data_IF_866619451775
#
_entry.id   IF_866619451775
#
_cell.length_a   1.000
_cell.length_b   1.000
_cell.length_c   1.000
_cell.angle_alpha   90.00
_cell.angle_beta   90.00
_cell.angle_gamma   90.00
#
_symmetry.space_group_name_H-M   'P 1'
#
loop_
_entity.id
_entity.type
_entity.pdbx_description
1 polymer ?
#
# COMPACT_ATOMS: atom_id res chain seq x y z
N UNK A 1 44.15 -45.29 -32.10
CA UNK A 1 45.35 -44.50 -31.38
C UNK A 1 44.57 -44.63 -29.84
N UNK A 2 44.64 -45.59 -28.77
CA UNK A 2 46.01 -45.64 -28.14
C UNK A 2 46.57 -44.58 -27.65
N UNK A 3 46.80 -44.08 -26.55
CA UNK A 3 47.35 -44.49 -25.18
C UNK A 3 46.78 -43.92 -23.82
N UNK A 4 46.43 -45.45 -22.73
CA UNK A 4 46.84 -45.91 -21.97
C UNK A 4 48.09 -44.81 -21.27
N UNK A 5 47.68 -44.98 -19.83
CA UNK A 5 48.41 -45.45 -18.56
C UNK A 5 48.46 -44.49 -17.34
N UNK A 6 47.83 -45.45 -16.72
CA UNK A 6 48.46 -45.87 -15.14
C UNK A 6 48.95 -44.99 -14.07
N UNK A 7 49.06 -45.43 -12.87
CA UNK A 7 48.45 -46.23 -11.85
C UNK A 7 48.97 -45.61 -10.63
N UNK A 8 48.52 -45.70 -9.39
CA UNK A 8 48.38 -46.68 -7.99
C UNK A 8 50.01 -45.64 -7.27
N UNK A 9 49.89 -46.01 -5.69
CA UNK A 9 49.25 -46.76 -4.69
C UNK A 9 50.18 -46.16 -3.65
N UNK A 10 49.35 -46.10 -2.20
CA UNK A 10 50.27 -46.40 -1.04
C UNK A 10 49.72 -46.00 0.10
N UNK A 11 49.66 -47.07 0.75
CA UNK A 11 49.00 -46.79 2.23
C UNK A 11 50.00 -47.27 3.57
N UNK A 12 50.06 -46.77 4.56
CA UNK A 12 50.65 -47.74 5.83
C UNK A 12 50.76 -46.83 6.85
N UNK A 13 49.49 -47.08 7.91
CA UNK A 13 49.82 -47.74 9.24
C UNK A 13 50.55 -46.57 10.04
N UNK A 14 49.94 -46.17 11.55
CA UNK A 14 50.22 -45.77 12.83
C UNK A 14 51.36 -47.37 13.69
N UNK A 15 51.39 -47.33 14.74
CA UNK A 15 51.13 -46.35 16.01
C UNK A 15 52.07 -45.44 17.27
N UNK A 16 51.47 -45.34 18.16
CA UNK A 16 51.83 -45.38 19.36
C UNK A 16 52.71 -44.56 20.62
N UNK A 17 51.88 -43.37 21.16
CA UNK A 17 52.39 -43.43 22.67
C UNK A 17 53.61 -42.96 23.55
N UNK A 18 53.32 -41.78 24.45
CA UNK A 18 53.45 -42.11 25.33
C UNK A 18 52.84 -40.61 26.67
N UNK A 19 52.68 -40.99 27.88
CA UNK A 19 51.77 -40.59 28.74
C UNK A 19 52.99 -38.97 28.84
N UNK A 20 51.94 -38.41 30.26
CA UNK A 20 52.36 -37.77 31.31
C UNK A 20 51.50 -36.56 31.11
N UNK A 21 50.83 -36.95 32.74
CA UNK A 21 49.98 -36.17 33.35
C UNK A 21 50.38 -35.49 34.22
N UNK A 22 49.85 -34.68 34.26
CA UNK A 22 50.17 -33.09 34.88
C UNK A 22 48.73 -32.45 35.54
N UNK A 23 48.11 -33.29 36.65
CA UNK A 23 46.76 -32.46 37.41
C UNK A 23 47.41 -31.08 37.54
N UNK A 24 47.03 -30.36 37.75
CA UNK A 24 46.39 -28.69 38.18
C UNK A 24 45.11 -28.18 38.34
N UNK A 25 44.11 -28.35 39.48
CA UNK A 25 43.05 -28.11 39.50
C UNK A 25 42.72 -26.47 39.88
N UNK A 26 42.08 -25.92 38.90
CA UNK A 26 42.08 -24.73 39.11
C UNK A 26 40.32 -24.81 38.65
N UNK A 27 39.66 -24.30 39.67
CA UNK A 27 38.54 -23.50 39.37
C UNK A 27 37.02 -23.49 38.28
N UNK A 28 36.55 -24.20 38.44
CA UNK A 28 35.50 -24.14 37.55
C UNK A 28 34.01 -23.31 38.28
N UNK A 29 34.67 -22.27 38.44
CA UNK A 29 33.77 -20.83 39.26
C UNK A 29 34.03 -19.56 37.77
N UNK A 30 34.85 -20.00 36.90
CA UNK A 30 34.57 -18.23 36.41
C UNK A 30 34.23 -18.88 34.80
N UNK A 31 34.13 -19.95 34.40
CA UNK A 31 33.09 -20.63 33.38
C UNK A 31 31.53 -20.13 32.96
N UNK A 32 31.10 -19.83 34.02
CA UNK A 32 29.79 -20.11 34.73
C UNK A 32 28.90 -18.34 34.08
N UNK A 33 30.58 -17.40 34.20
CA UNK A 33 29.45 -15.86 34.52
C UNK A 33 29.82 -15.45 32.65
N UNK A 34 30.64 -16.28 32.01
CA UNK A 34 30.51 -15.65 30.38
C UNK A 34 29.11 -16.25 29.38
N UNK A 35 29.06 -17.24 30.31
CA UNK A 35 27.90 -17.90 29.46
C UNK A 35 26.51 -17.52 29.89
N UNK A 36 26.62 -16.85 30.86
CA UNK A 36 24.88 -16.27 31.39
C UNK A 36 25.12 -15.13 30.80
N UNK A 37 25.91 -14.00 30.42
CA UNK A 37 26.58 -12.69 29.89
C UNK A 37 25.70 -12.73 28.22
N UNK A 38 26.47 -14.08 27.38
CA UNK A 38 25.90 -14.67 26.33
C UNK A 38 24.38 -14.64 26.03
N UNK A 39 23.95 -15.43 27.00
CA UNK A 39 22.24 -15.92 27.03
C UNK A 39 21.60 -14.46 27.43
N UNK A 40 21.84 -13.57 28.18
CA UNK A 40 20.68 -12.35 28.54
C UNK A 40 21.26 -12.00 27.51
N UNK A 41 22.17 -11.41 27.05
CA UNK A 41 22.17 -10.53 25.36
C UNK A 41 21.48 -11.27 24.47
N UNK A 42 21.57 -12.75 23.98
CA UNK A 42 20.83 -13.15 23.31
C UNK A 42 19.35 -12.74 23.33
N UNK A 43 18.91 -13.26 24.43
CA UNK A 43 17.82 -13.16 24.96
C UNK A 43 16.84 -11.42 24.99
N UNK A 44 18.14 -10.47 24.71
CA UNK A 44 17.92 -9.00 24.96
C UNK A 44 17.50 -8.86 23.51
N UNK A 45 18.56 -9.81 22.87
CA UNK A 45 18.46 -9.47 21.15
C UNK A 45 17.37 -10.20 20.32
N UNK A 46 16.62 -11.04 21.32
CA UNK A 46 15.66 -11.53 20.53
C UNK A 46 14.56 -10.96 20.88
N UNK A 47 14.28 -9.78 21.98
CA UNK A 47 13.13 -9.27 22.46
C UNK A 47 13.10 -7.64 21.62
N UNK A 48 14.37 -7.77 20.73
CA UNK A 48 14.06 -6.88 19.65
C UNK A 48 13.62 -7.07 18.17
N UNK A 49 13.44 -8.68 18.18
CA UNK A 49 12.39 -8.45 17.28
C UNK A 49 11.25 -7.22 16.90
N UNK A 50 11.68 -6.33 16.26
CA UNK A 50 10.82 -5.49 15.56
C UNK A 50 10.02 -6.29 14.95
N UNK A 51 8.84 -7.19 15.48
CA UNK A 51 7.98 -7.10 14.56
C UNK A 51 7.45 -6.07 13.96
N UNK A 52 7.90 -5.67 12.68
CA UNK A 52 7.30 -4.87 11.44
C UNK A 52 5.90 -4.63 11.92
N UNK A 53 5.27 -3.83 12.72
CA UNK A 53 3.84 -4.08 12.80
C UNK A 53 3.96 -3.19 11.63
N UNK A 54 2.81 -3.59 10.54
CA UNK A 54 2.47 -2.90 9.48
C UNK A 54 1.72 -1.61 9.39
N UNK A 55 1.41 -1.64 11.16
CA UNK A 55 0.46 -0.01 10.88
C UNK A 55 1.06 0.32 12.35
N UNK A 56 1.17 1.74 12.27
CA UNK A 56 1.75 2.91 13.47
C UNK A 56 1.06 2.12 14.32
N UNK A 57 1.44 2.80 15.73
CA UNK A 57 0.58 2.07 17.31
C UNK A 57 -0.36 3.39 17.16
N UNK A 58 -1.36 2.65 17.76
CA UNK A 58 -3.30 3.42 18.02
C UNK A 58 -2.96 4.30 18.72
N UNK A 59 -3.03 5.68 18.34
CA UNK A 59 -3.37 6.95 19.62
C UNK A 59 -4.55 6.91 20.52
N UNK A 60 -4.43 7.16 21.59
CA UNK A 60 -5.49 7.33 22.55
C UNK A 60 -7.04 7.78 22.24
N UNK A 61 -8.09 7.21 22.04
CA UNK A 61 -9.19 7.72 21.27
C UNK A 61 -9.77 7.30 20.21
N UNK A 62 -8.68 6.54 19.64
CA UNK A 62 -9.03 5.86 17.37
C UNK A 62 -9.87 4.85 18.37
N UNK A 63 -10.59 4.80 17.75
CA UNK A 63 -11.75 3.48 17.55
C UNK A 63 -11.86 2.97 16.24
N UNK A 64 -11.76 1.33 16.29
CA UNK A 64 -11.31 0.85 15.14
C UNK A 64 -12.26 -0.54 14.61
N UNK A 65 -13.33 -0.38 13.54
CA UNK A 65 -14.05 -1.68 13.68
C UNK A 65 -13.56 -2.61 11.63
N UNK A 66 -14.11 -3.33 11.34
CA UNK A 66 -13.59 -4.38 10.57
C UNK A 66 -14.76 -5.51 9.83
N UNK A 67 -14.59 -5.17 8.54
CA UNK A 67 -15.83 -5.51 7.79
C UNK A 67 -15.36 -6.79 6.74
N UNK A 68 -15.74 -7.88 7.09
CA UNK A 68 -14.25 -8.74 6.61
C UNK A 68 -15.60 -9.68 5.54
N UNK A 69 -14.50 -9.34 4.13
CA UNK A 69 -15.29 -9.80 3.17
C UNK A 69 -14.08 -11.52 2.27
N UNK A 70 -14.94 -12.65 1.49
CA UNK A 70 -13.99 -13.25 1.75
C UNK A 70 -14.66 -14.09 0.14
N UNK A 71 -13.46 -13.85 -1.05
CA UNK A 71 -13.52 -14.17 -2.51
C UNK A 71 -12.64 -15.14 -2.40
N UNK A 72 -13.08 -16.31 -2.21
CA UNK A 72 -12.51 -17.88 -2.31
C UNK A 72 -11.72 -17.69 -1.04
N UNK A 73 -10.30 -18.16 -1.49
CA UNK A 73 -9.31 -17.99 -0.30
C UNK A 73 -8.83 -16.67 -0.06
N UNK A 74 -9.66 -15.66 -0.64
CA UNK A 74 -8.54 -14.77 -0.36
C UNK A 74 -9.58 -13.60 0.66
N UNK A 75 -9.18 -13.33 1.99
CA UNK A 75 -9.52 -12.89 2.78
C UNK A 75 -9.11 -11.21 2.58
N UNK A 76 -10.55 -10.62 2.65
CA UNK A 76 -9.90 -9.64 2.79
C UNK A 76 -10.47 -8.69 3.95
N UNK A 77 -9.91 -8.03 5.24
CA UNK A 77 -10.26 -6.73 5.79
C UNK A 77 -10.61 -5.21 5.62
N UNK A 78 -11.53 -5.11 5.78
CA UNK A 78 -11.81 -3.58 5.28
C UNK A 78 -11.77 -3.18 6.85
N UNK A 79 -10.42 -1.93 7.24
CA UNK A 79 -10.13 -1.99 8.81
C UNK A 79 -10.39 -0.43 9.00
N UNK A 80 -11.90 0.15 9.73
CA UNK A 80 -12.16 1.89 9.20
C UNK A 80 -11.39 1.92 10.50
N UNK A 81 -10.66 2.86 10.52
CA UNK A 81 -10.15 3.71 12.20
C UNK A 81 -11.07 4.97 12.18
N UNK A 82 -11.42 5.44 13.14
CA UNK A 82 -12.30 6.94 13.47
C UNK A 82 -11.87 7.39 14.28
N UNK A 83 -11.61 8.68 14.36
CA UNK A 83 -11.00 9.31 15.57
C UNK A 83 -12.00 10.95 15.54
N UNK A 84 -12.30 11.17 16.70
CA UNK A 84 -13.59 12.29 16.93
C UNK A 84 -14.58 12.42 15.60
N UNK A 85 -15.47 13.22 15.43
CA UNK A 85 -16.38 13.61 14.84
C UNK A 85 -15.75 13.60 13.24
N UNK A 86 -15.82 12.83 12.34
CA UNK A 86 -15.59 12.14 10.77
C UNK A 86 -15.72 13.82 10.44
N UNK A 87 -14.47 14.85 9.68
CA UNK A 87 -14.52 15.82 9.04
C UNK A 87 -14.07 15.51 7.82
N UNK A 88 -13.11 14.30 7.82
CA UNK A 88 -12.98 13.33 6.10
C UNK A 88 -12.80 12.02 6.35
N UNK A 89 -13.26 11.50 5.27
CA UNK A 89 -12.85 10.01 5.19
C UNK A 89 -11.56 9.44 4.07
N UNK A 90 -10.98 8.91 4.55
CA UNK A 90 -9.75 8.47 2.97
C UNK A 90 -10.14 7.24 2.83
N UNK A 91 -9.82 6.57 1.85
CA UNK A 91 -9.48 4.96 1.49
C UNK A 91 -8.39 4.39 0.97
N UNK A 92 -7.61 3.61 1.49
CA UNK A 92 -6.37 2.84 0.73
C UNK A 92 -6.79 1.34 0.74
N UNK A 93 -7.00 1.37 -0.75
CA UNK A 93 -7.48 -0.29 -1.49
C UNK A 93 -6.32 -0.80 -1.61
N UNK A 94 -4.75 -0.05 -1.71
CA UNK A 94 -3.41 -1.41 -1.83
C UNK A 94 -2.77 -1.63 -0.73
N UNK A 95 -2.94 -2.87 0.15
CA UNK A 95 -2.54 -3.60 1.18
C UNK A 95 -0.85 -3.04 1.61
N UNK A 96 -0.21 -3.16 0.65
CA UNK A 96 1.50 -2.84 0.63
C UNK A 96 1.65 -1.43 0.68
N UNK A 97 0.69 -0.18 0.77
CA UNK A 97 0.92 1.15 0.13
C UNK A 97 1.12 1.95 1.40
N UNK A 98 1.38 1.74 2.79
CA UNK A 98 2.01 1.99 4.06
C UNK A 98 2.44 3.33 4.03
N UNK A 99 2.62 4.09 3.25
CA UNK A 99 2.77 6.00 3.74
C UNK A 99 1.78 6.34 3.69
N UNK A 100 0.75 5.72 2.88
CA UNK A 100 -0.89 6.93 2.86
C UNK A 100 -1.38 6.77 4.08
N UNK A 101 -1.11 5.32 4.87
CA UNK A 101 -2.23 5.02 5.75
C UNK A 101 -1.18 5.65 6.51
N UNK A 102 -0.06 6.26 7.34
CA UNK A 102 0.85 6.68 8.20
C UNK A 102 0.32 7.93 8.54
N UNK A 103 0.59 8.57 7.02
CA UNK A 103 -0.10 10.62 6.99
C UNK A 103 -1.36 10.20 7.59
N UNK A 104 -2.28 9.72 7.12
CA UNK A 104 -3.11 9.83 6.75
C UNK A 104 -3.83 9.86 8.58
N UNK A 105 -3.38 8.67 9.35
CA UNK A 105 -3.26 8.63 10.52
C UNK A 105 -2.62 9.78 11.98
N UNK A 106 -1.75 10.02 10.89
CA UNK A 106 -0.56 11.29 11.34
C UNK A 106 -2.09 12.04 11.27
N UNK A 107 -2.34 13.24 10.38
CA UNK A 107 -3.56 13.84 10.30
C UNK A 107 -4.54 13.63 10.80
N UNK A 108 -5.44 12.41 11.16
CA UNK A 108 -6.57 12.31 11.49
C UNK A 108 -6.38 12.54 13.17
N UNK A 109 -4.90 12.12 13.72
CA UNK A 109 -4.97 12.40 15.31
C UNK A 109 -4.90 13.72 15.03
N UNK A 110 -4.29 14.57 14.77
CA UNK A 110 -4.63 16.27 15.22
C UNK A 110 -6.27 16.92 14.58
N UNK A 111 -6.91 16.19 13.41
CA UNK A 111 -8.08 17.08 12.70
C UNK A 111 -9.41 16.29 12.36
N UNK A 112 -9.38 14.75 13.16
CA UNK A 112 -10.23 13.75 13.42
C UNK A 112 -11.03 13.62 11.90
N UNK A 113 -11.11 12.39 11.72
CA UNK A 113 -11.55 11.53 10.60
C UNK A 113 -11.70 10.56 10.48
N UNK A 114 -11.95 9.76 9.14
CA UNK A 114 -12.02 7.91 9.10
C UNK A 114 -10.81 7.73 7.76
N UNK A 115 -10.18 6.70 8.03
CA UNK A 115 -9.60 6.11 7.30
C UNK A 115 -10.27 4.82 7.08
N UNK A 116 -10.39 4.08 6.15
CA UNK A 116 -10.69 2.96 5.12
C UNK A 116 -9.28 2.50 4.74
N UNK A 117 -9.10 1.09 5.64
CA UNK A 117 -8.17 0.63 5.00
C UNK A 117 -8.44 -0.98 4.55
N UNK A 118 -7.54 -1.42 3.41
CA UNK A 118 -8.25 -2.85 3.25
C UNK A 118 -6.62 -3.66 2.92
N UNK A 119 -6.94 -4.48 4.04
CA UNK A 119 -5.79 -5.96 4.56
C UNK A 119 -6.14 -6.85 3.90
N UNK A 120 -5.28 -7.42 3.14
CA UNK A 120 -5.34 -8.64 2.72
C UNK A 120 -4.02 -9.69 2.08
N UNK A 121 -2.83 -9.26 3.30
CA UNK A 121 -2.10 -10.47 3.06
C UNK A 121 -0.38 -9.10 2.88
N UNK A 122 -0.79 -8.26 2.88
CA UNK A 122 0.68 -7.36 2.33
C UNK A 122 1.57 -7.62 0.74
N UNK A 123 0.18 -7.15 -0.02
CA UNK A 123 0.68 -7.25 -1.08
C UNK A 123 -0.11 -6.34 -2.16
N UNK A 124 0.44 -5.98 -3.04
CA UNK A 124 -0.54 -5.56 -4.06
C UNK A 124 -1.68 -5.94 -4.72
N UNK A 125 -1.91 -6.78 -5.20
CA UNK A 125 -2.97 -7.84 -6.10
C UNK A 125 -3.42 -8.04 -5.24
N UNK A 126 -5.02 -8.54 -5.63
CA UNK A 126 -5.59 -9.34 -5.27
C UNK A 126 -5.39 -10.88 -5.95
N UNK A 127 -5.63 -11.74 -5.24
CA UNK A 127 -4.77 -13.21 -5.55
C UNK A 127 -5.66 -14.22 -5.38
N UNK A 128 -6.84 -14.60 -5.81
CA UNK A 128 -7.87 -15.21 -5.86
C UNK A 128 -7.66 -16.66 -6.84
N UNK A 129 -7.57 -18.03 -5.61
CA UNK A 129 -7.85 -19.39 -6.59
C UNK A 129 -9.76 -19.91 -6.58
N UNK A 130 -9.87 -19.86 -7.76
CA UNK A 130 -11.26 -20.50 -8.39
C UNK A 130 -10.81 -22.15 -9.16
N UNK A 131 -11.69 -22.43 -8.11
CA UNK A 131 -12.00 -24.09 -8.78
C UNK A 131 -10.66 -24.94 -9.32
N UNK A 132 -9.03 -24.29 -7.92
CA UNK A 132 -8.00 -24.73 -8.43
C UNK A 132 -7.21 -24.17 -9.26
N UNK A 133 -7.94 -22.96 -9.94
CA UNK A 133 -6.85 -22.42 -11.08
C UNK A 133 -6.77 -20.69 -10.12
N UNK A 134 -5.84 -19.82 -10.80
CA UNK A 134 -5.26 -18.70 -9.43
C UNK A 134 -5.65 -17.70 -10.77
N UNK A 135 -6.33 -16.71 -10.11
CA UNK A 135 -6.50 -15.11 -11.09
C UNK A 135 -6.34 -14.39 -10.01
N UNK A 136 -5.34 -12.81 -10.85
CA UNK A 136 -5.31 -12.04 -10.25
C UNK A 136 -5.61 -10.38 -10.97
N UNK A 137 -6.04 -9.61 -10.28
CA UNK A 137 -6.13 -8.30 -10.57
C UNK A 137 -5.54 -7.26 -9.59
N UNK A 138 -5.26 -6.25 -10.08
CA UNK A 138 -5.30 -4.99 -9.21
C UNK A 138 -6.32 -4.12 -8.43
N UNK A 139 -6.46 -4.05 -7.21
CA UNK A 139 -7.78 -3.57 -6.51
C UNK A 139 -8.27 -2.35 -7.15
N UNK A 140 -7.19 -1.53 -7.81
CA UNK A 140 -7.68 -0.41 -8.33
C UNK A 140 -8.34 -0.42 -9.82
N UNK A 141 -9.09 -2.05 -9.97
CA UNK A 141 -9.52 -2.29 -11.21
C UNK A 141 -10.97 -2.97 -11.58
N UNK A 142 -11.52 -2.61 -10.32
CA UNK A 142 -12.68 -3.37 -9.93
C UNK A 142 -14.10 -2.92 -10.27
N UNK A 143 -14.34 -1.47 -9.64
CA UNK A 143 -15.04 -0.85 -9.87
C UNK A 143 -16.03 -0.10 -11.06
N UNK A 144 -15.76 -0.74 -12.49
CA UNK A 144 -16.70 -0.77 -13.51
C UNK A 144 -17.11 -2.06 -14.07
N UNK A 145 -18.00 -2.43 -14.66
CA UNK A 145 -18.53 -3.51 -15.04
C UNK A 145 -17.42 -4.08 -16.80
N UNK A 146 -17.00 -2.76 -16.94
CA UNK A 146 -16.14 -3.06 -18.12
C UNK A 146 -14.78 -3.45 -17.57
N UNK A 147 -14.31 -2.50 -17.01
CA UNK A 147 -12.66 -2.66 -16.03
C UNK A 147 -12.68 -4.05 -15.76
N UNK A 148 -13.37 -4.23 -15.05
CA UNK A 148 -13.08 -5.77 -14.08
C UNK A 148 -12.82 -7.06 -14.85
N UNK A 149 -13.06 -6.77 -16.20
CA UNK A 149 -12.50 -8.37 -16.85
C UNK A 149 -11.11 -7.63 -17.55
N UNK A 150 -11.28 -6.83 -17.68
CA UNK A 150 -9.60 -5.82 -18.38
C UNK A 150 -8.78 -5.78 -17.78
N UNK A 151 -8.95 -5.83 -15.94
CA UNK A 151 -7.95 -6.27 -14.82
C UNK A 151 -7.60 -7.49 -14.69
N UNK A 152 -8.29 -8.35 -14.55
CA UNK A 152 -7.83 -9.28 -15.07
C UNK A 152 -6.97 -10.10 -16.08
N UNK A 153 -7.63 -9.67 -17.45
CA UNK A 153 -7.21 -10.41 -18.35
C UNK A 153 -5.22 -9.25 -18.90
N UNK A 154 -5.31 -8.63 -18.03
CA UNK A 154 -3.97 -7.95 -17.86
C UNK A 154 -2.89 -9.22 -16.84
N UNK A 155 -3.86 -10.20 -16.37
CA UNK A 155 -2.33 -11.08 -15.30
C UNK A 155 -2.80 -12.60 -15.74
N UNK A 156 -3.83 -12.77 -16.35
CA UNK A 156 -4.62 -14.26 -17.35
C UNK A 156 -5.86 -14.06 -18.02
N UNK A 157 -6.35 -15.19 -18.24
CA UNK A 157 -7.93 -15.38 -18.55
C UNK A 157 -8.44 -15.22 -17.81
N UNK A 158 -9.44 -14.52 -18.27
CA UNK A 158 -11.19 -14.06 -17.63
C UNK A 158 -11.53 -15.25 -17.21
N UNK A 159 -12.86 -15.48 -15.98
CA UNK A 159 -13.53 -16.12 -15.41
C UNK A 159 -15.11 -14.92 -14.77
N UNK A 160 -16.11 -15.43 -15.40
CA UNK A 160 -16.98 -14.97 -14.72
C UNK A 160 -17.31 -14.84 -13.51
N UNK A 161 -17.08 -16.03 -12.66
CA UNK A 161 -16.88 -16.39 -11.45
C UNK A 161 -16.80 -15.27 -10.49
N UNK A 162 -15.24 -15.01 -11.24
CA UNK A 162 -13.95 -14.34 -10.25
C UNK A 162 -14.71 -12.87 -10.70
N UNK A 163 -15.27 -12.61 -11.79
CA UNK A 163 -15.82 -11.36 -12.34
C UNK A 163 -17.10 -10.91 -11.76
N UNK A 164 -17.70 -11.63 -10.93
CA UNK A 164 -19.16 -11.58 -9.93
C UNK A 164 -18.58 -11.30 -8.40
N UNK A 165 -17.74 -11.79 -8.23
CA UNK A 165 -16.82 -12.13 -6.98
C UNK A 165 -16.37 -10.64 -7.02
N UNK A 166 -15.31 -10.04 -7.37
CA UNK A 166 -14.63 -8.79 -7.84
C UNK A 166 -15.90 -7.59 -7.87
N UNK A 167 -16.96 -7.89 -8.70
CA UNK A 167 -17.86 -6.85 -8.31
C UNK A 167 -18.96 -6.87 -7.47
N UNK A 168 -18.69 -7.51 -6.44
CA UNK A 168 -20.02 -7.95 -4.79
C UNK A 168 -18.78 -6.99 -4.08
N UNK A 169 -17.50 -7.28 -4.26
CA UNK A 169 -16.21 -6.76 -3.41
C UNK A 169 -15.98 -5.10 -3.53
N UNK A 170 -15.83 -4.59 -4.44
CA UNK A 170 -16.46 -3.18 -5.24
C UNK A 170 -17.66 -2.92 -4.46
N UNK A 171 -18.42 -3.18 -4.24
CA UNK A 171 -19.96 -2.55 -4.28
C UNK A 171 -19.75 -2.43 -2.46
N UNK A 172 -18.94 -3.37 -1.55
CA UNK A 172 -19.16 -3.47 -0.65
C UNK A 172 -18.15 -2.29 -0.05
N UNK A 173 -17.14 -2.11 -0.89
CA UNK A 173 -15.88 -1.63 -0.02
C UNK A 173 -16.65 0.19 -0.48
N UNK A 174 -17.50 0.17 -1.79
CA UNK A 174 -17.99 1.51 -1.70
C UNK A 174 -19.35 1.46 -0.81
N UNK A 175 -19.91 0.92 -0.51
CA UNK A 175 -21.29 0.97 0.60
C UNK A 175 -20.30 1.37 1.84
N UNK A 176 -19.24 0.98 2.29
CA UNK A 176 -18.48 0.89 3.69
C UNK A 176 -17.76 2.63 3.46
N UNK A 177 -17.38 3.15 2.23
CA UNK A 177 -16.66 4.32 2.14
C UNK A 177 -17.89 5.50 2.03
N UNK A 178 -18.85 5.08 1.65
CA UNK A 178 -20.48 5.81 1.10
C UNK A 178 -20.04 6.99 0.58
N UNK A 179 -20.13 7.09 -0.69
CA UNK A 179 -19.36 8.34 -1.38
C UNK A 179 -20.94 9.12 -1.71
N UNK A 180 -21.93 8.86 -1.95
CA UNK A 180 -23.33 8.98 -2.32
C UNK A 180 -23.53 10.17 -0.71
N UNK A 181 -23.36 9.29 0.23
CA UNK A 181 -23.32 10.82 1.61
C UNK A 181 -21.97 11.56 1.48
N UNK A 182 -20.97 11.11 1.25
CA UNK A 182 -19.69 11.87 1.68
C UNK A 182 -19.90 13.07 0.62
N UNK A 183 -20.34 13.01 -1.10
CA UNK A 183 -20.25 13.68 -1.94
C UNK A 183 -18.66 13.59 -2.43
N UNK A 184 -18.00 12.86 -2.14
CA UNK A 184 -16.22 12.91 -2.82
C UNK A 184 -15.70 11.57 -2.64
N UNK A 185 -14.74 11.30 -3.18
CA UNK A 185 -13.77 10.02 -3.10
C UNK A 185 -12.12 10.35 -2.79
N UNK A 186 -11.68 9.98 -1.71
CA UNK A 186 -10.33 10.39 -1.47
C UNK A 186 -9.73 9.88 -1.54
N UNK A 187 -8.76 9.19 -1.73
CA UNK A 187 -7.95 7.98 -2.09
C UNK A 187 -6.48 8.44 -1.77
N UNK A 188 -5.65 7.45 -1.11
CA UNK A 188 -4.10 7.81 -0.71
C UNK A 188 -3.73 6.66 -1.53
N UNK A 189 -2.46 6.49 -2.17
CA UNK A 189 -1.86 5.96 -3.03
C UNK A 189 -0.57 6.18 -2.82
N UNK A 190 0.74 5.05 -2.95
CA UNK A 190 2.03 4.89 -3.25
C UNK A 190 2.36 4.39 -4.39
N UNK A 191 3.09 5.24 -5.22
CA UNK A 191 3.96 5.07 -5.45
C UNK A 191 5.67 4.50 -5.77
N UNK A 192 6.45 3.64 -6.90
CA UNK A 192 8.17 3.53 -6.43
C UNK A 192 8.84 4.58 -7.22
N UNK A 193 10.03 4.98 -6.67
CA UNK A 193 10.66 6.05 -7.62
C UNK A 193 11.03 5.49 -8.59
N UNK A 194 10.57 6.59 -10.16
CA UNK A 194 10.95 6.42 -11.13
C UNK A 194 10.31 5.53 -12.35
N UNK A 195 9.12 4.47 -11.10
CA UNK A 195 8.37 3.73 -12.47
C UNK A 195 7.15 4.65 -12.80
N UNK A 196 6.21 5.56 -11.71
CA UNK A 196 5.04 6.04 -12.30
C UNK A 196 4.81 7.17 -11.59
N UNK A 197 5.11 8.46 -12.55
CA UNK A 197 4.78 10.30 -11.80
C UNK A 197 4.38 11.08 -12.52
N UNK A 198 4.22 11.97 -12.19
CA UNK A 198 3.67 13.01 -12.80
C UNK A 198 4.11 13.05 -14.61
N UNK A 199 5.19 12.41 -14.88
CA UNK A 199 5.73 12.49 -16.17
C UNK A 199 4.92 11.58 -17.24
N UNK A 200 4.39 11.01 -16.37
CA UNK A 200 3.03 9.49 -17.12
C UNK A 200 2.59 10.14 -17.89
N UNK A 201 2.03 11.18 -17.68
CA UNK A 201 0.53 11.65 -18.00
C UNK A 201 0.94 12.60 -19.09
N UNK A 202 2.46 12.80 -19.47
CA UNK A 202 2.56 13.48 -20.65
C UNK A 202 2.53 13.06 -22.11
N UNK A 203 2.21 14.26 -23.02
CA UNK A 203 2.40 13.44 -24.18
C UNK A 203 3.97 13.22 -24.56
N UNK A 204 3.39 12.07 -25.43
CA UNK A 204 4.25 11.05 -25.91
C UNK A 204 4.54 9.62 -24.84
N UNK A 205 3.71 9.74 -23.54
CA UNK A 205 4.12 8.81 -22.81
C UNK A 205 2.50 7.96 -22.45
N UNK A 206 3.20 6.56 -21.69
CA UNK A 206 1.70 5.63 -21.61
C UNK A 206 0.35 6.34 -21.20
N UNK A 207 0.56 7.27 -20.31
CA UNK A 207 -0.86 7.77 -20.01
C UNK A 207 -1.35 8.88 -20.32
N UNK A 208 -1.09 9.46 -21.39
CA UNK A 208 -1.49 10.42 -21.95
C UNK A 208 -3.04 10.48 -22.54
N UNK A 209 -3.42 9.21 -22.64
CA UNK A 209 -4.72 9.19 -23.22
C UNK A 209 -5.77 9.26 -21.51
N UNK A 210 -5.14 9.04 -20.76
CA UNK A 210 -5.65 9.56 -19.10
C UNK A 210 -5.93 11.04 -18.73
N UNK A 211 -4.82 11.83 -19.35
CA UNK A 211 -5.12 12.94 -18.96
C UNK A 211 -5.54 14.03 -19.77
N UNK A 212 -6.32 15.20 -19.37
CA UNK A 212 -6.80 16.41 -20.27
C UNK A 212 -5.92 17.47 -20.04
N UNK A 213 -5.55 17.74 -18.89
CA UNK A 213 -4.31 18.32 -18.28
C UNK A 213 -3.10 18.02 -17.09
N UNK A 214 -2.24 18.50 -17.56
CA UNK A 214 -1.46 18.31 -16.33
C UNK A 214 -0.58 19.94 -15.70
N UNK A 215 -0.37 19.71 -14.21
CA UNK A 215 0.78 20.84 -13.91
C UNK A 215 1.30 20.35 -12.86
N UNK A 216 3.11 21.04 -13.79
CA UNK A 216 4.17 20.38 -12.90
C UNK A 216 5.03 21.65 -12.14
N UNK A 217 4.86 21.32 -10.54
CA UNK A 217 5.73 21.91 -9.77
C UNK A 217 7.02 21.43 -10.06
N UNK A 218 7.54 21.99 -10.80
CA UNK A 218 9.48 21.77 -10.95
C UNK A 218 10.17 21.72 -9.71
N UNK A 219 9.90 22.18 -8.35
CA UNK A 219 10.37 21.91 -6.98
C UNK A 219 9.87 20.76 -6.51
N UNK A 220 8.94 20.00 -6.83
CA UNK A 220 8.70 19.09 -6.06
C UNK A 220 9.08 17.68 -6.92
N UNK A 221 9.55 16.89 -6.23
CA UNK A 221 9.80 15.31 -6.47
C UNK A 221 8.25 14.90 -7.58
N UNK A 222 8.83 14.50 -8.85
CA UNK A 222 7.78 14.23 -9.74
C UNK A 222 6.63 12.46 -9.23
N UNK A 223 7.72 11.85 -8.30
CA UNK A 223 6.70 10.89 -8.11
C UNK A 223 5.67 11.22 -7.12
N UNK A 224 5.87 12.50 -6.50
CA UNK A 224 4.62 12.91 -5.54
C UNK A 224 3.86 13.84 -6.19
N UNK A 225 2.12 13.47 -6.60
CA UNK A 225 1.12 14.32 -7.54
C UNK A 225 0.12 14.03 -6.71
N UNK A 226 -1.28 14.57 -7.19
CA UNK A 226 -2.65 14.69 -7.26
C UNK A 226 -2.79 14.27 -8.22
N UNK A 227 -3.98 13.46 -8.20
CA UNK A 227 -4.38 12.79 -9.55
C UNK A 227 -6.26 13.00 -9.11
N UNK A 228 -6.65 14.14 -10.16
CA UNK A 228 -8.61 14.33 -9.83
C UNK A 228 -9.17 14.12 -11.18
N UNK A 229 -10.46 14.25 -10.83
CA UNK A 229 -11.81 14.10 -12.02
C UNK A 229 -12.25 15.32 -12.35
N UNK A 230 -11.84 16.29 -11.52
CA UNK A 230 -12.79 17.29 -11.29
C UNK A 230 -11.79 19.03 -11.70
N UNK A 231 -12.33 19.76 -12.68
CA UNK A 231 -11.53 20.76 -13.25
C UNK A 231 -11.34 22.28 -11.79
N UNK A 232 -12.59 22.41 -11.03
CA UNK A 232 -12.14 23.33 -10.17
C UNK A 232 -11.21 22.38 -8.86
N UNK A 233 -10.76 20.95 -8.92
CA UNK A 233 -10.19 20.89 -7.76
C UNK A 233 -8.55 21.25 -8.62
N UNK A 234 -8.92 20.40 -9.75
CA UNK A 234 -7.47 20.82 -10.73
C UNK A 234 -6.64 22.39 -10.40
N UNK A 235 -7.60 23.34 -10.86
CA UNK A 235 -7.43 24.51 -10.93
C UNK A 235 -7.25 25.30 -9.27
N UNK A 236 -7.59 24.69 -8.09
CA UNK A 236 -7.39 24.42 -6.62
C UNK A 236 -5.82 24.27 -6.59
N UNK A 237 -5.52 23.04 -6.66
CA UNK A 237 -4.43 22.09 -6.98
C UNK A 237 -3.09 23.23 -7.60
N UNK A 238 -3.47 23.61 -8.88
CA UNK A 238 -2.52 24.27 -9.12
C UNK A 238 -2.27 25.96 -8.36
N UNK A 239 -3.22 26.06 -8.14
CA UNK A 239 -3.12 27.72 -7.26
C UNK A 239 -2.17 27.19 -5.99
N UNK A 240 -2.14 26.12 -5.42
CA UNK A 240 -1.42 25.34 -4.28
C UNK A 240 -0.20 25.19 -4.62
N UNK A 241 0.46 25.18 -6.12
CA UNK A 241 1.50 24.77 -6.79
C UNK A 241 1.83 23.43 -6.63
N UNK A 242 1.33 22.62 -6.62
CA UNK A 242 1.30 20.94 -6.50
C UNK A 242 1.74 19.98 -7.95
N UNK A 243 2.32 19.25 -7.74
CA UNK A 243 1.75 18.34 -9.00
C UNK A 243 0.57 17.72 -9.15
N UNK A 244 -0.21 17.84 -10.57
CA UNK A 244 -1.84 17.79 -10.22
C UNK A 244 -1.94 17.46 -11.96
N UNK A 245 -2.74 16.34 -11.88
CA UNK A 245 -3.24 15.57 -12.96
C UNK A 245 -4.60 15.73 -12.89
N UNK A 246 -5.46 16.58 -14.28
CA UNK A 246 -6.95 16.10 -14.60
C UNK A 246 -6.86 15.09 -15.49
N UNK A 247 -7.90 14.09 -14.92
CA UNK A 247 -8.26 12.84 -16.03
C UNK A 247 -9.13 13.85 -17.12
N UNK A 248 -8.49 13.03 -18.07
CA UNK A 248 -9.54 12.76 -19.39
C UNK A 248 -10.70 12.50 -19.20
N UNK A 249 -12.05 13.04 -19.60
CA UNK A 249 -13.21 13.08 -20.20
C UNK A 249 -13.60 11.60 -20.59
N UNK A 250 -12.08 11.46 -21.76
CA UNK A 250 -12.00 10.43 -22.77
C UNK A 250 -11.02 9.23 -22.17
N UNK A 251 -10.63 9.55 -20.87
CA UNK A 251 -10.16 8.16 -19.98
C UNK A 251 -10.58 6.68 -20.58
N UNK A 252 -9.26 5.93 -20.84
CA UNK A 252 -9.98 4.52 -21.15
C UNK A 252 -10.55 4.04 -20.18
N UNK A 253 -11.74 2.99 -19.84
CA UNK A 253 -11.96 2.44 -18.52
C UNK A 253 -11.22 1.07 -18.45
N UNK A 254 -10.37 1.71 -17.34
CA UNK A 254 -9.42 0.31 -16.94
C UNK A 254 -10.22 -0.22 -15.76
N UNK A 255 -11.58 0.19 -14.87
CA UNK A 255 -12.07 -0.29 -13.95
C UNK A 255 -11.70 0.44 -12.69
N UNK A 256 -11.00 1.47 -12.46
CA UNK A 256 -10.23 2.20 -11.51
C UNK A 256 -11.32 2.98 -10.75
N UNK A 257 -11.19 3.21 -9.60
CA UNK A 257 -12.30 3.85 -8.53
C UNK A 257 -12.42 5.55 -9.41
N UNK A 258 -11.61 6.03 -10.25
CA UNK A 258 -11.38 7.26 -10.53
C UNK A 258 -12.30 7.51 -11.99
N UNK A 259 -12.10 6.30 -12.67
CA UNK A 259 -13.33 5.87 -13.83
C UNK A 259 -14.76 6.07 -12.96
N UNK A 260 -14.66 5.48 -12.08
CA UNK A 260 -16.28 4.96 -11.50
C UNK A 260 -16.69 6.42 -10.77
N UNK A 261 -15.62 7.16 -10.48
CA UNK A 261 -15.93 8.31 -10.09
C UNK A 261 -16.43 9.21 -10.85
N UNK A 262 -15.87 9.54 -11.73
CA UNK A 262 -15.83 10.31 -13.24
C UNK A 262 -17.53 10.09 -13.63
N UNK A 263 -18.12 8.87 -14.08
CA UNK A 263 -19.40 7.98 -14.50
C UNK A 263 -20.35 8.32 -13.12
N UNK A 264 -19.96 8.53 -11.90
CA UNK A 264 -21.38 8.62 -11.30
C UNK A 264 -21.23 10.00 -10.79
N UNK A 265 -20.07 11.11 -11.89
CA UNK A 265 -19.79 12.92 -11.34
C UNK A 265 -18.97 12.73 -10.07
N UNK A 266 -18.75 12.23 -9.09
CA UNK A 266 -18.68 12.06 -7.72
C UNK A 266 -16.90 12.89 -7.86
N UNK A 267 -16.63 14.06 -7.12
CA UNK A 267 -15.15 14.56 -7.32
C UNK A 267 -14.27 13.85 -6.31
N UNK A 268 -13.07 13.16 -7.34
CA UNK A 268 -12.25 12.25 -7.00
C UNK A 268 -10.68 12.91 -6.78
N UNK A 269 -10.34 12.09 -5.19
CA UNK A 269 -9.21 13.19 -5.33
C UNK A 269 -7.89 11.49 -4.68
N UNK A 270 -7.31 11.70 -5.73
CA UNK A 270 -5.62 10.30 -5.01
C UNK A 270 -4.67 11.51 -4.87
N UNK A 271 -4.19 10.75 -3.70
CA UNK A 271 -2.50 11.53 -3.29
C UNK A 271 -1.92 10.22 -3.72
N UNK A 272 -0.80 10.53 -4.79
CA UNK A 272 -0.16 9.56 -5.07
C UNK A 272 1.23 10.35 -4.25
N UNK A 273 2.12 9.22 -3.41
CA UNK A 273 3.42 9.87 -3.29
C UNK A 273 4.38 8.71 -3.57
N UNK A 274 5.33 8.69 -3.66
CA UNK A 274 6.54 8.02 -3.48
C UNK A 274 6.86 7.14 -2.12
N UNK A 275 6.85 5.41 -1.68
CA UNK A 275 7.10 4.60 -0.40
C UNK A 275 8.00 5.45 0.22
N UNK A 276 7.93 6.04 1.16
CA UNK A 276 8.93 6.68 2.34
C UNK A 276 8.61 8.18 2.38
N UNK A 277 7.77 8.87 1.09
CA UNK A 277 7.80 10.23 1.71
C UNK A 277 6.68 10.50 2.29
N UNK A 278 7.12 10.67 3.56
CA UNK A 278 6.05 10.39 4.73
C UNK A 278 5.32 12.12 4.62
N UNK A 279 6.32 12.64 4.98
CA UNK A 279 6.29 14.61 5.01
C UNK A 279 5.76 15.17 3.67
N UNK A 280 5.72 14.69 2.78
CA UNK A 280 5.41 15.03 1.84
C UNK A 280 3.95 14.40 1.47
N UNK A 281 3.74 13.38 1.67
CA UNK A 281 2.03 13.17 1.67
C UNK A 281 1.32 13.66 2.94
N UNK A 282 1.58 13.70 4.02
CA UNK A 282 0.89 14.32 4.76
C UNK A 282 0.61 16.10 4.62
N UNK A 283 1.71 16.59 3.89
CA UNK A 283 1.32 18.07 3.40
C UNK A 283 0.38 17.84 2.55
N UNK A 284 0.47 16.96 0.95
CA UNK A 284 -0.27 16.85 0.11
C UNK A 284 -2.09 16.64 0.64
N UNK A 285 -1.87 15.67 1.49
CA UNK A 285 -3.28 15.60 2.77
C UNK A 285 -3.99 16.83 2.90
N UNK A 286 -3.24 17.63 4.01
CA UNK A 286 -3.32 18.99 4.00
C UNK A 286 -4.01 19.86 3.33
N UNK A 287 -3.44 19.91 1.83
CA UNK A 287 -3.32 20.70 1.11
C UNK A 287 -4.54 20.67 -0.27
N UNK A 288 -4.98 18.88 -0.39
CA UNK A 288 -5.95 18.39 -0.85
C UNK A 288 -7.35 18.72 0.11
N UNK A 289 -7.73 18.46 1.63
CA UNK A 289 -8.52 18.94 2.32
C UNK A 289 -8.97 20.73 1.86
N UNK A 290 -7.74 21.20 1.54
CA UNK A 290 -8.65 22.49 1.86
C UNK A 290 -8.87 22.66 0.65
N UNK A 291 -8.42 22.29 -0.51
CA UNK A 291 -8.81 22.41 -2.13
C UNK A 291 -10.21 22.06 -1.81
N UNK A 292 -10.30 20.62 -1.64
CA UNK A 292 -11.50 20.17 -1.37
C UNK A 292 -12.43 20.83 -0.48
N UNK A 293 -12.30 21.70 0.37
CA UNK A 293 -13.56 22.32 0.88
C UNK A 293 -13.98 23.83 0.42
N UNK A 294 -12.83 24.42 -0.31
CA UNK A 294 -12.79 25.52 -0.62
C UNK A 294 -13.45 25.41 -2.25
N UNK A 295 -13.15 24.63 -2.79
CA UNK A 295 -13.87 23.84 -4.20
C UNK A 295 -15.18 23.07 -3.48
N UNK A 296 -15.92 22.81 -2.73
CA UNK A 296 -17.15 22.62 -2.45
C UNK A 296 -17.48 22.74 -0.80
N UNK A 297 -17.48 24.22 -0.62
CA UNK A 297 -17.85 24.99 0.81
C UNK A 297 -18.95 23.90 1.69
N UNK A 298 -20.12 23.20 0.84
CA UNK A 298 -21.11 22.50 1.15
C UNK A 298 -20.94 21.12 2.11
N UNK A 299 -18.95 20.76 1.92
CA UNK A 299 -18.78 19.43 2.35
C UNK A 299 -18.27 19.98 2.87
N UNK A 300 -17.83 21.18 3.73
CA UNK A 300 -17.43 21.81 5.41
C UNK A 300 -17.90 21.74 5.89
N UNK A 301 -19.76 22.13 5.55
CA UNK A 301 -20.54 22.14 6.23
C UNK A 301 -21.10 20.79 7.05
N UNK A 302 -21.68 20.28 6.60
CA UNK A 302 -21.84 18.86 6.77
C UNK A 302 -20.67 18.36 7.24
N UNK A 303 -19.07 17.98 7.57
CA UNK A 303 -18.08 18.09 8.03
C UNK A 303 -17.94 18.22 9.40
N UNK A 304 -19.05 19.40 9.71
CA UNK A 304 -19.07 20.31 11.28
C UNK A 304 -20.22 20.04 11.93
N UNK A 305 -21.05 19.11 11.15
CA UNK A 305 -22.21 18.58 11.85
C UNK A 305 -21.77 17.58 12.57
#
# INVERSE_FOLDING_TARGET
>A
MAKTKTAKRGALKSPSFLFLQVKTNVSSKLYNYSMLRYNILILLICLMAETKAQHPPLFEGLVSDTTRITMNNLGLNLVRYTYRAPKVRFLVIHDDEDTGVKAALEYIRFSGGTLIDCQYGGIRNFKINNQGESFQTDPNSIYTKAGIPIGIQKYGPVDDDVVKQLERTAKTILKLYNPEQLGYIFTLHNNTDGDFGISSYLKGYELEAAADSVHINFSMDPDDLIFVTDAKLFSGFKKENVNVVLQSAKAPDDGSLSIYAMYNKIPYINVEVQHGHFDENLRLIEIAIKVLFQAYPLLKQKAAE
#
